data_IF_058822902231
#
_entry.id   IF_058822902231
#
_cell.length_a   1.000
_cell.length_b   1.000
_cell.length_c   1.000
_cell.angle_alpha   90.00
_cell.angle_beta   90.00
_cell.angle_gamma   90.00
#
_symmetry.space_group_name_H-M   'P 1'
#
loop_
_entity.id
_entity.type
_entity.pdbx_description
1 polymer ?
#
# COMPACT_ATOMS: atom_id res chain seq x y z
N UNK A 1 -54.74 41.07 -29.40
CA UNK A 1 -54.01 40.95 -28.47
C UNK A 1 -53.38 39.56 -29.15
N UNK A 2 -52.06 39.34 -29.07
CA UNK A 2 -50.94 38.42 -28.92
C UNK A 2 -49.73 39.06 -27.64
N UNK A 3 -49.28 37.56 -27.37
CA UNK A 3 -48.38 38.14 -26.45
C UNK A 3 -46.94 37.86 -26.84
N UNK A 4 -45.86 38.29 -26.53
CA UNK A 4 -44.13 38.59 -26.87
C UNK A 4 -43.59 37.27 -25.82
N UNK A 5 -42.88 36.76 -26.24
CA UNK A 5 -41.67 35.54 -26.05
C UNK A 5 -40.93 35.88 -24.88
N UNK A 6 -40.68 35.36 -23.77
CA UNK A 6 -39.71 36.16 -22.90
C UNK A 6 -38.41 35.64 -23.59
N UNK A 7 -36.94 35.81 -23.37
CA UNK A 7 -35.94 35.63 -23.62
C UNK A 7 -35.34 34.88 -22.56
N UNK A 8 -35.10 33.45 -23.06
CA UNK A 8 -34.36 32.61 -22.45
C UNK A 8 -32.88 32.74 -21.96
N UNK A 9 -32.46 33.14 -21.12
CA UNK A 9 -30.89 33.04 -20.69
C UNK A 9 -30.04 31.92 -21.37
N UNK A 10 -29.27 32.22 -21.92
CA UNK A 10 -28.16 31.41 -22.72
C UNK A 10 -27.24 31.23 -21.66
N UNK A 11 -27.19 29.98 -20.84
CA UNK A 11 -25.36 29.74 -20.04
C UNK A 11 -24.27 29.26 -21.12
N UNK A 12 -23.42 30.13 -20.80
CA UNK A 12 -22.29 29.68 -21.79
C UNK A 12 -21.20 28.29 -20.80
N UNK A 13 -20.67 26.93 -21.61
CA UNK A 13 -20.11 26.49 -20.94
C UNK A 13 -18.45 26.35 -20.92
N UNK A 14 -18.16 27.53 -20.82
CA UNK A 14 -16.64 27.94 -20.65
C UNK A 14 -15.94 28.26 -19.12
N UNK A 15 -16.79 27.81 -17.99
CA UNK A 15 -15.74 28.16 -16.54
C UNK A 15 -15.62 26.76 -16.33
N UNK A 16 -16.43 25.31 -16.72
CA UNK A 16 -16.04 24.54 -16.29
C UNK A 16 -15.17 23.32 -16.92
N UNK A 17 -14.51 24.13 -17.74
CA UNK A 17 -13.17 23.15 -18.42
C UNK A 17 -12.29 24.02 -17.87
N UNK A 18 -11.93 25.17 -17.67
CA UNK A 18 -10.82 26.01 -17.29
C UNK A 18 -10.64 25.46 -16.00
N UNK A 19 -11.40 24.82 -14.79
CA UNK A 19 -11.42 24.66 -13.54
C UNK A 19 -10.46 22.90 -13.55
N UNK A 20 -10.97 21.93 -14.85
CA UNK A 20 -10.10 20.66 -14.70
C UNK A 20 -9.36 20.66 -15.45
N UNK A 21 -8.99 21.69 -16.40
CA UNK A 21 -7.71 22.05 -16.38
C UNK A 21 -5.96 22.26 -15.70
N UNK A 22 -6.87 23.30 -14.91
CA UNK A 22 -6.39 23.93 -13.87
C UNK A 22 -5.69 22.75 -13.14
N UNK A 23 -6.50 21.35 -12.71
CA UNK A 23 -6.27 20.65 -11.67
C UNK A 23 -4.76 19.52 -12.22
N UNK A 24 -5.76 19.20 -13.61
CA UNK A 24 -4.31 18.29 -14.19
C UNK A 24 -2.70 19.09 -14.51
N UNK A 25 -2.87 20.61 -14.80
CA UNK A 25 -1.95 21.15 -15.06
C UNK A 25 -1.34 21.48 -13.10
N UNK A 26 -1.95 21.45 -12.54
CA UNK A 26 -1.42 21.34 -10.77
C UNK A 26 -1.25 20.11 -10.87
N UNK A 27 -1.59 19.14 -11.30
CA UNK A 27 -1.09 17.59 -11.07
C UNK A 27 0.52 17.12 -11.54
N UNK A 28 0.43 17.96 -12.45
CA UNK A 28 1.99 17.36 -13.69
C UNK A 28 3.15 18.51 -13.11
N UNK A 29 2.81 19.76 -12.45
CA UNK A 29 3.91 20.18 -12.08
C UNK A 29 3.89 19.81 -10.61
N UNK A 30 3.47 19.50 -9.65
CA UNK A 30 3.94 18.98 -8.31
C UNK A 30 4.74 17.39 -8.38
N UNK A 31 4.75 16.72 -9.38
CA UNK A 31 5.75 15.38 -9.73
C UNK A 31 7.23 16.02 -10.23
N UNK A 32 7.16 17.12 -9.81
CA UNK A 32 9.12 17.48 -10.35
C UNK A 32 9.85 17.88 -9.14
N UNK A 33 9.11 18.52 -7.81
CA UNK A 33 9.56 19.05 -6.98
C UNK A 33 9.42 18.42 -5.44
N UNK A 34 8.57 17.65 -5.11
CA UNK A 34 9.22 16.90 -4.23
C UNK A 34 10.13 16.65 -3.80
N UNK A 35 11.18 17.26 -3.57
CA UNK A 35 12.09 16.82 -2.16
C UNK A 35 11.92 15.55 -1.59
N UNK A 36 11.38 14.66 -1.75
CA UNK A 36 11.11 13.37 -0.87
C UNK A 36 11.89 13.65 0.52
N UNK A 37 11.55 14.15 1.52
CA UNK A 37 11.44 14.50 2.94
C UNK A 37 11.50 13.06 3.96
N UNK A 38 12.03 11.90 3.43
CA UNK A 38 12.72 10.58 4.25
C UNK A 38 13.32 11.24 5.78
N UNK A 39 12.58 10.85 6.69
CA UNK A 39 13.24 11.29 7.97
C UNK A 39 14.83 10.40 7.93
N UNK A 40 15.65 11.35 8.43
CA UNK A 40 17.16 10.69 8.72
C UNK A 40 16.95 9.38 9.07
N UNK A 41 16.06 9.07 10.23
CA UNK A 41 16.19 7.01 10.56
C UNK A 41 15.62 6.49 9.48
N UNK A 42 14.82 7.00 8.35
CA UNK A 42 14.53 5.96 7.43
C UNK A 42 15.62 6.09 6.03
N UNK A 43 16.40 7.20 5.93
CA UNK A 43 17.76 6.97 5.41
C UNK A 43 19.39 6.16 5.91
N UNK A 44 18.82 5.91 7.15
CA UNK A 44 19.86 4.68 7.57
C UNK A 44 19.02 3.57 8.46
N UNK A 45 18.32 2.74 7.80
CA UNK A 45 17.61 1.98 8.33
C UNK A 45 18.13 0.69 9.31
N UNK A 46 19.65 0.25 8.68
CA UNK A 46 20.00 -0.73 9.73
C UNK A 46 20.47 -0.08 11.01
N UNK A 47 20.87 1.55 11.15
CA UNK A 47 21.37 2.38 12.01
C UNK A 47 20.08 2.54 12.98
N UNK A 48 18.97 2.40 12.45
CA UNK A 48 17.71 2.67 13.05
C UNK A 48 16.88 2.01 13.31
N UNK A 49 17.31 0.76 12.88
CA UNK A 49 16.37 -0.50 13.36
C UNK A 49 17.88 -1.97 14.34
N UNK A 50 18.76 -1.24 14.28
CA UNK A 50 19.56 -1.32 15.53
C UNK A 50 18.80 -1.84 16.93
N UNK A 51 19.05 -3.16 17.22
CA UNK A 51 18.55 -3.43 18.89
C UNK A 51 16.79 -3.40 18.48
N UNK A 52 15.95 -3.10 17.15
CA UNK A 52 14.59 -3.67 17.33
C UNK A 52 14.61 -5.18 17.14
N UNK A 53 14.13 -5.81 17.92
CA UNK A 53 14.01 -7.08 18.16
C UNK A 53 12.24 -7.59 17.41
N UNK A 54 12.11 -7.87 16.71
CA UNK A 54 11.08 -8.65 16.21
C UNK A 54 10.56 -10.10 15.72
N UNK A 55 9.54 -10.66 16.16
CA UNK A 55 9.08 -11.87 16.41
C UNK A 55 9.41 -13.02 14.48
N UNK A 56 9.81 -13.53 14.47
CA UNK A 56 9.58 -14.30 13.32
C UNK A 56 8.04 -15.05 13.69
N UNK A 57 7.33 -15.04 12.45
CA UNK A 57 6.17 -15.93 12.49
C UNK A 57 6.07 -16.76 11.15
N UNK A 58 6.91 -17.26 10.01
CA UNK A 58 7.46 -17.44 9.40
C UNK A 58 8.81 -17.77 9.05
N UNK A 59 9.14 -18.78 8.64
CA UNK A 59 8.78 -20.06 8.18
C UNK A 59 7.96 -20.40 9.80
N UNK A 60 7.07 -21.46 9.96
CA UNK A 60 6.17 -21.70 10.91
C UNK A 60 6.94 -22.65 11.99
N UNK A 61 6.46 -22.44 13.10
CA UNK A 61 7.56 -22.99 14.19
C UNK A 61 8.88 -22.18 14.29
N UNK A 62 8.97 -21.69 13.66
CA UNK A 62 10.50 -20.56 14.25
C UNK A 62 9.71 -19.28 15.02
N UNK A 63 9.98 -18.97 16.44
CA UNK A 63 9.24 -18.31 17.40
C UNK A 63 10.53 -17.31 17.61
N UNK A 64 11.73 -17.56 17.05
CA UNK A 64 12.95 -16.65 17.38
C UNK A 64 12.94 -15.40 17.08
N UNK A 65 13.46 -14.34 18.04
CA UNK A 65 13.49 -13.12 17.93
C UNK A 65 14.76 -12.72 16.95
N UNK A 66 14.47 -11.74 15.91
CA UNK A 66 15.08 -11.05 14.77
C UNK A 66 15.46 -10.00 15.24
N UNK A 67 16.30 -9.15 14.69
CA UNK A 67 17.16 -7.80 15.14
C UNK A 67 17.21 -7.66 13.63
N UNK A 68 16.40 -6.31 13.40
CA UNK A 68 16.11 -6.21 12.14
C UNK A 68 17.35 -5.31 11.49
N UNK A 69 18.07 -4.35 12.20
CA UNK A 69 18.65 -3.54 12.30
C UNK A 69 20.39 -4.36 12.15
N UNK A 70 20.67 -5.46 12.50
CA UNK A 70 21.55 -6.26 12.86
C UNK A 70 21.60 -7.45 11.31
N UNK A 71 20.28 -7.62 11.12
CA UNK A 71 20.28 -8.36 9.71
C UNK A 71 20.43 -7.63 8.29
N UNK A 72 19.99 -6.50 8.69
CA UNK A 72 20.63 -5.22 7.66
C UNK A 72 21.91 -5.02 7.51
N UNK A 73 22.31 -4.87 8.84
CA UNK A 73 24.12 -4.34 8.78
C UNK A 73 25.19 -5.79 8.49
N UNK A 74 24.66 -6.92 8.21
CA UNK A 74 25.24 -8.43 8.35
C UNK A 74 24.91 -8.31 6.39
N UNK A 75 24.82 -8.04 5.77
CA UNK A 75 24.35 -8.19 3.99
C UNK A 75 25.66 -7.54 3.82
N UNK A 76 26.63 -8.66 3.42
CA UNK A 76 27.88 -8.75 2.48
C UNK A 76 28.09 -9.15 1.38
N UNK A 77 27.31 -9.85 0.52
CA UNK A 77 27.18 -9.97 -0.72
C UNK A 77 26.13 -9.06 -1.80
N UNK A 78 26.03 -9.20 -3.08
CA UNK A 78 25.23 -8.16 -3.85
C UNK A 78 23.95 -7.92 -3.68
N UNK A 79 23.36 -9.01 -2.89
CA UNK A 79 21.43 -9.51 -2.70
C UNK A 79 21.22 -8.31 -1.80
N UNK A 80 19.97 -7.48 -2.14
CA UNK A 80 19.03 -6.98 -1.66
C UNK A 80 18.04 -7.69 -0.55
N UNK A 81 17.51 -6.72 0.01
CA UNK A 81 16.72 -7.19 1.09
C UNK A 81 15.99 -6.36 1.60
N UNK A 82 14.57 -6.49 1.34
CA UNK A 82 13.55 -5.15 1.52
C UNK A 82 12.93 -5.43 2.77
N UNK A 83 12.43 -4.29 3.35
CA UNK A 83 11.85 -4.11 4.67
C UNK A 83 10.67 -3.73 4.53
N UNK A 84 9.23 -3.94 4.49
CA UNK A 84 7.97 -3.92 4.53
C UNK A 84 7.62 -3.60 6.35
N UNK A 85 7.50 -2.47 6.85
CA UNK A 85 7.02 -1.69 7.85
C UNK A 85 5.62 -2.07 8.14
N UNK A 86 4.69 -3.01 8.00
CA UNK A 86 3.01 -2.33 7.89
C UNK A 86 2.61 -2.19 9.57
N UNK A 87 1.66 -1.46 8.70
CA UNK A 87 0.65 -0.99 9.82
C UNK A 87 -0.03 -2.29 10.38
N UNK A 88 -1.63 -2.44 11.25
CA UNK A 88 -1.84 -3.31 11.87
C UNK A 88 -2.54 -4.33 10.53
N UNK A 89 -2.39 -5.60 11.26
CA UNK A 89 -3.02 -7.03 10.39
C UNK A 89 -4.17 -6.68 9.45
N UNK A 90 -5.12 -5.92 10.37
CA UNK A 90 -6.73 -5.18 9.65
C UNK A 90 -6.26 -4.27 8.94
N UNK A 91 -5.19 -3.26 8.72
CA UNK A 91 -5.11 -1.84 7.82
C UNK A 91 -5.19 -2.07 6.56
N UNK A 92 -5.76 -0.82 5.79
CA UNK A 92 -5.41 -0.63 4.56
C UNK A 92 -4.21 -0.79 4.43
N UNK A 93 -3.37 -0.16 4.67
CA UNK A 93 -1.67 -0.51 4.24
C UNK A 93 -0.85 -1.50 4.39
N UNK A 94 -0.88 -2.18 5.60
CA UNK A 94 -0.70 -3.87 5.71
C UNK A 94 -1.49 -4.44 4.18
N UNK A 95 -2.20 -4.51 3.89
CA UNK A 95 -3.13 -5.58 2.86
C UNK A 95 -2.44 -4.97 1.26
N UNK A 96 -2.45 -3.83 1.02
CA UNK A 96 -2.00 -3.29 -0.06
C UNK A 96 -0.42 -3.81 -0.51
N UNK A 97 0.47 -2.94 0.84
CA UNK A 97 1.94 -4.13 0.71
C UNK A 97 1.69 -5.57 0.31
N UNK A 98 0.97 -6.37 1.29
CA UNK A 98 1.31 -7.29 1.21
C UNK A 98 0.44 -8.19 -0.68
N UNK A 99 -0.52 -7.31 -1.05
CA UNK A 99 -1.22 -7.82 -2.22
C UNK A 99 0.15 -7.36 -3.56
N UNK A 100 0.54 -5.59 -3.35
CA UNK A 100 1.36 -5.53 -4.44
C UNK A 100 2.71 -6.17 -4.22
N UNK A 101 2.99 -6.72 -3.40
CA UNK A 101 4.41 -7.91 -3.12
C UNK A 101 4.03 -9.13 -3.96
N UNK A 102 2.87 -9.56 -3.38
CA UNK A 102 2.32 -10.76 -4.02
C UNK A 102 2.02 -10.88 -5.94
N UNK A 103 1.98 -9.73 -6.16
CA UNK A 103 1.34 -9.28 -7.61
C UNK A 103 3.22 -8.91 -8.36
N UNK A 104 3.76 -8.45 -7.86
CA UNK A 104 4.76 -8.56 -8.05
C UNK A 104 6.33 -8.84 -8.20
N UNK A 105 6.00 -9.80 -7.64
CA UNK A 105 7.54 -10.82 -6.58
C UNK A 105 8.38 -11.00 -7.62
N UNK A 106 7.92 -11.77 -8.72
CA UNK A 106 8.93 -12.31 -9.96
C UNK A 106 9.89 -10.99 -10.68
N UNK A 107 8.86 -9.85 -10.03
CA UNK A 107 10.03 -8.59 -11.12
C UNK A 107 10.65 -8.37 -9.57
N UNK A 108 10.23 -8.31 -8.83
CA UNK A 108 11.26 -7.76 -7.37
C UNK A 108 12.51 -8.57 -7.42
N UNK A 109 12.21 -9.57 -7.54
CA UNK A 109 13.78 -10.17 -8.14
C UNK A 109 14.61 -10.37 -9.17
N UNK A 110 13.64 -10.51 -10.39
CA UNK A 110 14.41 -10.62 -11.27
C UNK A 110 15.14 -9.12 -11.86
N UNK A 111 14.53 -8.42 -11.80
CA UNK A 111 14.79 -6.88 -11.84
C UNK A 111 15.01 -6.03 -10.77
N UNK A 112 14.99 -5.86 -9.65
CA UNK A 112 14.94 -5.35 -8.08
C UNK A 112 16.30 -5.87 -7.77
N UNK A 113 16.78 -7.14 -8.26
CA UNK A 113 17.61 -8.18 -7.44
C UNK A 113 17.53 -8.21 -5.78
N UNK A 114 16.15 -8.51 -5.64
CA UNK A 114 15.83 -8.00 -4.04
C UNK A 114 15.90 -9.70 -4.02
N UNK A 115 16.16 -10.39 -3.03
CA UNK A 115 16.73 -11.99 -2.65
C UNK A 115 15.38 -11.87 -1.26
N UNK A 116 15.92 -10.72 -0.31
CA UNK A 116 14.98 -11.26 0.56
C UNK A 116 13.87 -10.17 0.94
N UNK A 117 12.67 -10.59 1.52
CA UNK A 117 11.83 -9.59 1.96
C UNK A 117 11.93 -9.55 3.70
N UNK A 118 11.54 -8.77 4.34
CA UNK A 118 11.21 -9.21 5.66
C UNK A 118 9.79 -8.28 5.80
N UNK A 119 8.70 -8.84 6.04
CA UNK A 119 7.06 -7.91 6.05
C UNK A 119 7.16 -8.39 7.63
N UNK A 120 6.74 -7.08 7.94
CA UNK A 120 6.80 -6.74 9.52
C UNK A 120 5.29 -6.08 9.54
N UNK A 121 4.63 -7.20 10.62
CA UNK A 121 2.98 -6.51 10.67
C UNK A 121 2.96 -6.04 12.35
N UNK A 122 2.08 -4.97 12.68
CA UNK A 122 1.97 -4.47 13.47
C UNK A 122 0.80 -5.14 13.95
N UNK A 123 1.07 -6.25 14.54
CA UNK A 123 0.19 -7.16 15.24
C UNK A 123 0.80 -8.70 16.30
N UNK A 124 -0.28 -9.97 16.66
CA UNK A 124 0.28 -10.76 17.17
C UNK A 124 0.77 -11.66 16.41
N UNK A 125 1.32 -13.08 16.03
CA UNK A 125 1.80 -13.96 15.33
C UNK A 125 0.51 -14.78 14.63
N UNK A 126 -0.55 -14.72 15.42
CA UNK A 126 -2.05 -15.17 15.09
C UNK A 126 -2.65 -14.29 13.94
N UNK A 127 -2.23 -12.95 14.21
CA UNK A 127 -3.01 -12.03 13.41
C UNK A 127 -1.92 -11.77 12.13
N UNK A 128 -0.89 -11.91 12.19
CA UNK A 128 0.23 -12.00 10.76
C UNK A 128 0.20 -13.42 10.58
N UNK A 129 0.01 -14.28 11.01
CA UNK A 129 -0.94 -15.76 9.84
C UNK A 129 -1.91 -15.60 9.34
N UNK A 130 -2.92 -14.90 9.59
CA UNK A 130 -4.39 -14.73 9.64
C UNK A 130 -4.20 -13.92 8.28
N UNK A 131 -3.84 -12.85 7.99
CA UNK A 131 -3.98 -11.68 7.21
C UNK A 131 -3.14 -12.39 6.04
N UNK A 132 -1.88 -13.29 6.56
CA UNK A 132 -1.02 -13.59 5.39
C UNK A 132 -2.17 -14.67 4.89
N UNK A 133 -2.50 -15.35 5.08
CA UNK A 133 -3.91 -16.94 4.82
C UNK A 133 -4.49 -15.83 3.70
N UNK A 134 -5.39 -14.70 4.28
CA UNK A 134 -6.16 -14.28 3.97
C UNK A 134 -5.82 -13.68 2.56
N UNK A 135 -5.04 -13.36 2.23
CA UNK A 135 -3.89 -12.93 1.48
C UNK A 135 -3.30 -13.74 0.73
N UNK A 136 -3.52 -15.35 0.71
CA UNK A 136 -2.69 -15.83 -0.08
C UNK A 136 -1.37 -15.57 -0.20
N UNK A 137 -0.26 -14.87 1.11
CA UNK A 137 0.61 -14.11 1.00
C UNK A 137 1.75 -15.50 0.61
N UNK A 138 2.37 -15.56 -0.18
CA UNK A 138 3.96 -16.60 -0.29
C UNK A 138 4.71 -16.02 1.30
N UNK A 139 4.85 -17.12 2.00
CA UNK A 139 5.77 -17.10 3.27
C UNK A 139 6.76 -18.28 3.35
N UNK A 140 6.67 -18.48 1.79
CA UNK A 140 8.20 -19.65 1.72
C UNK A 140 8.45 -20.44 0.76
N UNK A 141 9.06 -20.77 -0.13
CA UNK A 141 9.15 -21.30 -1.48
C UNK A 141 9.04 -20.80 -2.64
N UNK A 142 10.25 -19.97 -3.06
CA UNK A 142 10.26 -19.02 -4.18
C UNK A 142 11.17 -19.14 -3.82
N UNK A 143 11.43 -18.02 -5.58
CA UNK A 143 13.15 -17.54 -5.47
C UNK A 143 13.34 -16.13 -4.67
N UNK A 144 12.89 -15.56 -4.29
CA UNK A 144 12.87 -14.41 -2.96
C UNK A 144 12.44 -15.27 -1.57
N UNK A 145 13.30 -15.36 -0.80
CA UNK A 145 13.06 -15.75 0.74
C UNK A 145 12.24 -14.28 1.03
N UNK A 146 10.86 -14.87 1.46
CA UNK A 146 9.54 -14.29 2.43
C UNK A 146 9.89 -14.40 3.68
N UNK A 147 9.92 -13.31 4.88
CA UNK A 147 9.60 -13.80 5.89
C UNK A 147 8.61 -12.95 7.09
N UNK A 148 7.82 -13.69 7.54
CA UNK A 148 6.47 -12.42 8.37
C UNK A 148 6.94 -12.13 9.27
N UNK A 149 7.01 -11.25 10.29
CA UNK A 149 7.14 -10.51 11.27
C UNK A 149 6.36 -10.33 12.14
N UNK A 150 5.93 -9.85 13.46
CA UNK A 150 5.58 -9.92 14.32
C UNK A 150 5.70 -9.11 15.58
N UNK A 151 5.12 -7.25 15.55
CA UNK A 151 5.88 -6.43 15.96
C UNK A 151 4.26 -5.80 16.49
N UNK A 152 3.70 -6.30 17.61
CA UNK A 152 2.15 -6.59 18.38
C UNK A 152 2.19 -4.81 18.45
N UNK A 153 3.49 -4.01 18.89
CA UNK A 153 3.42 -2.68 20.05
C UNK A 153 4.25 -1.75 18.23
N UNK A 154 4.32 -2.10 17.07
CA UNK A 154 4.87 -1.44 16.43
C UNK A 154 6.10 -0.85 16.45
N UNK A 155 6.86 -1.50 17.23
CA UNK A 155 8.17 -0.50 17.92
C UNK A 155 9.00 -0.41 16.45
N UNK A 156 9.24 -1.26 16.04
CA UNK A 156 9.81 -0.89 14.02
C UNK A 156 9.59 0.02 14.01
N UNK A 157 8.29 0.27 12.92
CA UNK A 157 8.10 1.52 12.76
C UNK A 157 8.36 2.64 13.22
N UNK A 158 8.56 2.87 14.50
CA UNK A 158 8.48 4.39 15.45
C UNK A 158 9.83 4.66 15.07
N UNK A 159 10.69 2.98 15.30
CA UNK A 159 12.56 3.36 15.09
C UNK A 159 12.80 3.96 13.40
N UNK A 160 12.39 3.35 12.69
CA UNK A 160 12.16 3.75 11.37
C UNK A 160 11.70 5.38 11.56
N UNK A 161 10.64 6.06 11.68
CA UNK A 161 10.39 7.26 12.17
C UNK A 161 9.07 7.44 11.06
N UNK A 162 8.07 6.21 11.18
CA UNK A 162 6.68 6.06 10.45
C UNK A 162 6.45 7.22 11.66
N UNK A 163 5.13 7.94 10.97
CA UNK A 163 3.47 8.85 10.97
C UNK A 163 3.50 7.54 12.47
N UNK A 164 2.99 8.51 13.69
CA UNK A 164 2.06 7.76 14.55
C UNK A 164 0.83 8.12 14.54
N UNK A 165 0.37 8.99 13.24
CA UNK A 165 -1.05 9.42 13.03
C UNK A 165 -1.68 10.40 13.78
N UNK A 166 -3.00 10.61 13.89
CA UNK A 166 -3.88 11.19 14.86
C UNK A 166 -3.98 11.11 15.85
N UNK A 167 -3.35 11.79 16.59
CA UNK A 167 -3.66 12.06 18.20
C UNK A 167 -3.66 10.31 18.87
N UNK A 168 -2.62 10.08 19.12
CA UNK A 168 -2.39 8.47 19.24
C UNK A 168 -2.71 8.14 20.43
N UNK A 169 -1.66 9.10 21.38
CA UNK A 169 -1.64 9.13 23.08
C UNK A 169 -2.67 9.29 23.30
N UNK A 170 -3.67 9.82 22.73
CA UNK A 170 -4.95 10.68 23.38
C UNK A 170 -6.01 9.84 23.79
N UNK A 171 -5.63 9.06 25.02
CA UNK A 171 -6.93 8.81 26.15
C UNK A 171 -8.29 8.72 25.90
N UNK A 172 -8.87 10.37 25.82
CA UNK A 172 -10.19 11.01 25.59
C UNK A 172 -10.56 10.46 24.26
N UNK A 173 -9.79 10.15 23.73
CA UNK A 173 -10.72 10.28 21.94
C UNK A 173 -10.80 8.57 22.23
N UNK A 174 -12.11 7.96 21.43
CA UNK A 174 -12.36 7.20 21.14
C UNK A 174 -11.44 6.05 19.98
N UNK A 175 -11.20 5.31 19.86
CA UNK A 175 -10.42 4.54 19.10
C UNK A 175 -10.91 4.86 17.35
N UNK A 176 -12.32 4.74 17.25
CA UNK A 176 -13.08 5.14 16.10
C UNK A 176 -12.98 6.66 15.79
N UNK A 177 -12.99 7.49 16.48
CA UNK A 177 -12.46 9.02 16.33
C UNK A 177 -11.70 8.89 15.69
N UNK A 178 -10.44 8.54 16.74
CA UNK A 178 -8.90 8.32 15.95
C UNK A 178 -8.89 7.98 14.23
N UNK A 179 -9.52 6.75 13.84
CA UNK A 179 -9.71 6.10 12.52
C UNK A 179 -10.08 7.22 11.98
N UNK A 180 -11.79 7.32 12.12
CA UNK A 180 -12.44 8.28 11.36
C UNK A 180 -11.72 9.41 11.08
N UNK A 181 -10.91 10.10 12.12
CA UNK A 181 -10.23 11.74 11.03
C UNK A 181 -8.96 11.12 10.68
N UNK A 182 -8.10 9.93 10.84
CA UNK A 182 -7.48 9.59 10.01
C UNK A 182 -7.69 9.29 8.57
N UNK A 183 -8.99 8.62 8.41
CA UNK A 183 -9.56 8.20 7.37
C UNK A 183 -10.07 9.70 6.51
N UNK A 184 -10.19 10.55 7.03
CA UNK A 184 -10.71 11.83 6.14
C UNK A 184 -9.40 12.70 6.45
N UNK A 185 -8.51 12.52 6.14
CA UNK A 185 -7.34 12.91 6.20
C UNK A 185 -7.40 14.18 7.24
N UNK A 186 -7.69 14.30 8.65
CA UNK A 186 -7.26 15.12 9.67
C UNK A 186 -6.30 14.64 10.09
N UNK A 187 -5.24 15.51 10.57
CA UNK A 187 -4.09 15.22 11.31
C UNK A 187 -2.99 14.54 10.30
N UNK A 188 -1.40 14.78 11.17
CA UNK A 188 -0.39 13.84 9.89
C UNK A 188 -0.68 12.50 10.34
N UNK A 189 -0.04 11.76 9.20
CA UNK A 189 0.07 12.32 7.58
C UNK A 189 -1.34 12.88 6.83
N UNK A 190 -1.36 13.78 6.59
CA UNK A 190 -2.40 14.38 5.75
C UNK A 190 -2.90 13.80 3.57
N UNK A 191 -2.10 12.83 3.69
CA UNK A 191 -2.04 12.01 1.89
C UNK A 191 -2.84 11.14 2.08
N UNK A 192 -3.70 10.97 2.86
CA UNK A 192 -4.99 9.66 2.94
C UNK A 192 -6.15 10.16 1.66
N UNK A 193 -6.67 10.93 1.31
CA UNK A 193 -7.32 11.68 0.44
C UNK A 193 -7.23 11.87 -0.79
N UNK A 194 -5.37 12.57 -0.90
CA UNK A 194 -4.55 12.15 -1.94
C UNK A 194 -4.53 10.61 -2.42
N UNK A 195 -4.20 9.78 -1.91
CA UNK A 195 -4.30 8.58 -2.00
C UNK A 195 -5.37 7.55 -2.35
N UNK A 196 -6.80 8.27 -2.32
CA UNK A 196 -7.68 7.45 -1.79
C UNK A 196 -8.52 7.86 -3.66
N UNK A 197 -8.30 9.08 -3.62
CA UNK A 197 -9.14 10.04 -4.60
C UNK A 197 -8.77 9.54 -6.19
N UNK A 198 -7.54 9.21 -6.07
CA UNK A 198 -7.10 8.75 -8.00
C UNK A 198 -7.95 6.70 -8.09
N UNK A 199 -7.88 6.26 -6.85
CA UNK A 199 -8.82 5.25 -6.78
C UNK A 199 -10.55 5.02 -7.39
N UNK A 200 -11.19 6.68 -6.86
CA UNK A 200 -12.31 6.70 -7.93
C UNK A 200 -12.07 7.30 -9.15
N UNK A 201 -11.10 8.44 -9.64
CA UNK A 201 -11.18 8.96 -10.55
C UNK A 201 -10.67 8.19 -11.56
N UNK A 202 -9.58 7.23 -11.33
CA UNK A 202 -8.59 6.58 -11.98
C UNK A 202 -7.40 7.40 -12.51
N UNK A 203 -6.52 7.02 -12.95
CA UNK A 203 -5.13 7.63 -14.03
C UNK A 203 -5.04 7.04 -15.32
N UNK A 204 -4.97 7.58 -15.91
CA UNK A 204 -4.52 6.99 -17.54
C UNK A 204 -3.38 6.89 -17.59
N UNK A 205 -2.14 7.15 -16.70
CA UNK A 205 -0.73 6.40 -16.70
C UNK A 205 -0.59 5.40 -15.48
N UNK A 206 -1.60 5.00 -14.94
CA UNK A 206 -1.45 4.39 -13.46
C UNK A 206 -1.35 2.95 -14.19
N UNK A 207 -0.91 2.34 -13.01
CA UNK A 207 -0.77 0.79 -13.33
C UNK A 207 -1.87 0.08 -12.95
N UNK A 208 -2.39 -1.21 -12.90
CA UNK A 208 -3.04 -2.07 -12.79
C UNK A 208 -3.03 -3.17 -12.50
N UNK A 209 -1.99 -4.41 -13.21
CA UNK A 209 -1.49 -5.39 -13.16
C UNK A 209 -1.91 -5.73 -11.57
N UNK A 210 -1.39 -5.84 -10.78
CA UNK A 210 -1.72 -5.75 -9.10
C UNK A 210 -3.04 -5.34 -8.87
N UNK A 211 -3.73 -4.73 -9.48
CA UNK A 211 -4.90 -4.33 -8.72
C UNK A 211 -5.83 -5.46 -9.36
N UNK A 212 -5.85 -5.82 -10.61
CA UNK A 212 -6.61 -7.18 -11.58
C UNK A 212 -6.10 -8.55 -10.85
N UNK A 213 -4.62 -8.60 -10.34
CA UNK A 213 -4.50 -9.71 -9.88
C UNK A 213 -4.83 -9.74 -8.27
N UNK A 214 -5.11 -8.93 -8.00
CA UNK A 214 -5.91 -8.82 -6.47
C UNK A 214 -7.03 -9.29 -6.03
N UNK A 215 -7.75 -8.40 -7.30
CA UNK A 215 -9.36 -8.26 -7.48
C UNK A 215 -9.59 -10.37 -7.70
N UNK A 216 -8.95 -10.67 -8.81
CA UNK A 216 -8.81 -12.03 -8.72
C UNK A 216 -8.99 -13.35 -7.78
N UNK A 217 -7.54 -12.82 -7.71
CA UNK A 217 -7.38 -13.85 -5.83
C UNK A 217 -8.68 -13.52 -4.84
N UNK A 218 -9.22 -12.38 -4.58
CA UNK A 218 -10.12 -12.02 -3.78
C UNK A 218 -11.15 -13.01 -3.98
N UNK A 219 -11.92 -12.61 -5.02
CA UNK A 219 -13.00 -13.78 -6.37
C UNK A 219 -12.97 -14.92 -6.23
N UNK A 220 -11.60 -15.50 -6.08
CA UNK A 220 -11.53 -16.98 -6.11
C UNK A 220 -11.35 -17.32 -4.96
N UNK A 221 -11.13 -16.48 -3.39
CA UNK A 221 -11.42 -16.63 -2.44
C UNK A 221 -12.54 -16.41 -1.61
N UNK A 222 -13.57 -15.89 -2.54
CA UNK A 222 -15.19 -16.31 -2.30
C UNK A 222 -15.37 -14.49 -2.00
N UNK A 223 -14.87 -13.25 -1.83
CA UNK A 223 -14.97 -12.03 -1.72
C UNK A 223 -15.67 -11.23 -2.81
N UNK A 224 -16.47 -10.64 -2.10
CA UNK A 224 -17.33 -9.39 -2.93
C UNK A 224 -16.71 -7.92 -2.63
N UNK A 225 -16.51 -7.60 -4.12
CA UNK A 225 -17.58 -7.89 -5.09
C UNK A 225 -16.58 -9.09 -6.09
N UNK A 226 -17.49 -9.38 -7.26
CA UNK A 226 -16.76 -10.06 -8.30
C UNK A 226 -16.93 -9.66 -9.20
N UNK A 227 -15.79 -9.05 -9.74
CA UNK A 227 -16.14 -8.13 -11.27
C UNK A 227 -15.44 -8.43 -12.36
N UNK A 228 -14.69 -9.77 -11.92
CA UNK A 228 -13.64 -10.36 -13.08
C UNK A 228 -14.72 -11.35 -13.61
N UNK A 229 -14.50 -11.29 -15.10
CA UNK A 229 -15.16 -12.47 -15.63
C UNK A 229 -14.04 -13.31 -16.17
N UNK A 230 -13.81 -14.93 -15.17
CA UNK A 230 -12.87 -15.80 -15.49
C UNK A 230 -12.96 -16.50 -16.32
N UNK A 231 -12.08 -17.55 -17.16
CA UNK A 231 -12.06 -18.93 -17.98
C UNK A 231 -12.66 -20.00 -16.86
N UNK A 232 -13.79 -20.16 -17.30
CA UNK A 232 -14.38 -21.88 -16.41
C UNK A 232 -13.74 -22.94 -16.93
N UNK A 233 -12.47 -23.04 -17.58
CA UNK A 233 -11.54 -24.20 -17.93
C UNK A 233 -10.15 -23.97 -17.55
N UNK A 234 -9.89 -22.65 -16.69
CA UNK A 234 -8.92 -22.22 -16.47
C UNK A 234 -8.64 -20.42 -15.31
N UNK A 235 -9.51 -20.78 -14.04
CA UNK A 235 -9.60 -19.89 -13.71
C UNK A 235 -8.41 -18.90 -12.92
N UNK A 236 -7.66 -18.70 -13.44
CA UNK A 236 -5.72 -17.97 -13.37
C UNK A 236 -5.96 -17.29 -14.48
N UNK A 237 -6.94 -17.10 -15.54
CA UNK A 237 -7.21 -16.86 -16.95
C UNK A 237 -8.08 -16.05 -16.51
N UNK A 238 -8.04 -14.27 -16.62
CA UNK A 238 -9.13 -13.33 -16.87
C UNK A 238 -9.37 -13.23 -18.08
N UNK A 239 -10.52 -13.09 -18.37
CA UNK A 239 -11.34 -13.07 -19.75
C UNK A 239 -11.39 -11.30 -20.15
N UNK A 240 -12.43 -10.98 -18.96
CA UNK A 240 -12.97 -9.65 -19.42
C UNK A 240 -12.73 -9.11 -17.60
N UNK A 241 -12.80 -7.80 -17.93
CA UNK A 241 -12.82 -6.74 -16.46
C UNK A 241 -13.97 -6.16 -16.52
N UNK A 242 -14.78 -6.00 -15.70
CA UNK A 242 -16.37 -5.25 -16.00
C UNK A 242 -16.23 -3.56 -16.09
N UNK A 243 -14.75 -2.79 -15.55
CA UNK A 243 -14.16 -1.58 -15.78
C UNK A 243 -13.84 -1.04 -17.16
N UNK A 244 -13.67 -2.15 -18.16
CA UNK A 244 -13.40 -1.89 -19.77
C UNK A 244 -14.56 -1.46 -20.25
N UNK A 245 -15.70 -1.44 -19.79
CA UNK A 245 -17.09 -1.05 -20.46
C UNK A 245 -17.02 0.22 -19.99
N UNK A 246 -16.24 0.87 -19.15
CA UNK A 246 -16.19 2.14 -18.52
C UNK A 246 -16.45 3.34 -19.52
N UNK A 247 -17.53 4.51 -19.69
CA UNK A 247 -17.80 5.19 -20.66
C UNK A 247 -17.02 6.24 -21.01
N UNK A 248 -16.87 7.33 -22.07
CA UNK A 248 -15.90 7.65 -22.61
C UNK A 248 -14.36 7.82 -22.62
N UNK A 249 -14.41 6.36 -22.90
CA UNK A 249 -12.86 6.10 -23.44
C UNK A 249 -11.83 5.45 -21.81
N UNK A 250 -12.53 5.56 -20.62
CA UNK A 250 -11.61 5.53 -19.64
C UNK A 250 -11.69 4.53 -19.61
N UNK A 251 -11.67 3.47 -19.71
CA UNK A 251 -11.93 1.89 -19.83
C UNK A 251 -10.49 1.34 -20.28
N UNK A 252 -10.04 2.55 -20.89
CA UNK A 252 -8.43 1.85 -21.80
C UNK A 252 -7.10 2.58 -20.69
N UNK A 253 -7.87 3.25 -19.16
CA UNK A 253 -6.80 3.94 -19.22
C UNK A 253 -5.97 2.50 -18.03
N UNK A 254 -4.43 3.15 -17.93
CA UNK A 254 -3.65 2.42 -17.39
C UNK A 254 -4.57 1.88 -15.49
N UNK A 255 -4.93 2.79 -14.41
CA UNK A 255 -6.13 2.48 -14.02
C UNK A 255 -7.12 3.18 -14.26
N UNK A 256 -8.08 2.01 -14.30
CA UNK A 256 -9.55 2.52 -14.50
C UNK A 256 -10.04 2.93 -13.55
N UNK A 257 -11.62 4.35 -13.69
CA UNK A 257 -12.21 5.02 -12.68
C UNK A 257 -12.76 3.72 -11.55
N UNK A 258 -12.93 3.99 -10.29
CA UNK A 258 -13.52 3.35 -9.48
C UNK A 258 -12.76 1.78 -9.35
N UNK A 259 -12.07 1.22 -10.25
CA UNK A 259 -11.29 -0.13 -10.41
C UNK A 259 -10.56 -0.69 -8.54
N UNK A 260 -9.26 0.87 -8.40
CA UNK A 260 -8.67 0.67 -7.28
C UNK A 260 -9.67 0.99 -6.07
N UNK A 261 -10.70 1.58 -5.34
CA UNK A 261 -11.68 1.97 -4.62
C UNK A 261 -12.60 0.71 -4.93
N UNK A 262 -13.04 -0.51 -5.72
CA UNK A 262 -13.47 -1.44 -5.97
C UNK A 262 -12.56 -2.62 -5.22
N UNK A 263 -11.55 -2.61 -5.30
CA UNK A 263 -10.23 -3.47 -4.68
C UNK A 263 -10.39 -3.44 -3.33
N UNK A 264 -10.00 -1.79 -3.32
CA UNK A 264 -10.40 -1.51 -1.47
C UNK A 264 -11.60 -1.87 -0.60
N UNK A 265 -12.58 -1.67 -1.56
CA UNK A 265 -13.78 -2.58 -1.18
C UNK A 265 -14.49 -3.94 -0.57
N UNK A 266 -13.58 -4.53 -1.47
CA UNK A 266 -13.64 -5.84 -1.85
C UNK A 266 -12.47 -6.32 -0.13
N UNK A 267 -11.83 -5.90 -0.20
CA UNK A 267 -10.54 -6.10 0.86
C UNK A 267 -11.37 -5.45 2.19
N UNK A 268 -12.04 -4.44 2.66
CA UNK A 268 -12.65 -3.68 3.53
C UNK A 268 -13.86 -4.79 4.03
N UNK A 269 -14.72 -5.37 3.41
CA UNK A 269 -16.05 -6.30 3.06
C UNK A 269 -15.33 -7.58 3.66
N UNK A 270 -14.53 -8.01 2.85
CA UNK A 270 -13.94 -9.60 2.55
C UNK A 270 -12.75 -9.89 3.82
N UNK A 271 -12.32 -8.93 4.19
CA UNK A 271 -11.45 -9.25 5.64
C UNK A 271 -11.29 -8.32 6.73
N UNK A 272 -11.43 -6.73 6.52
CA UNK A 272 -11.34 -6.02 7.76
C UNK A 272 -12.35 -6.25 8.23
N UNK A 273 -14.00 -5.95 7.89
CA UNK A 273 -15.14 -5.99 8.51
C UNK A 273 -15.36 -7.76 8.80
N UNK A 274 -15.39 -8.82 8.06
CA UNK A 274 -14.99 -10.07 8.41
C UNK A 274 -14.24 -10.75 9.90
N UNK A 275 -13.30 -10.24 9.75
CA UNK A 275 -12.27 -10.78 10.64
C UNK A 275 -11.95 -9.35 11.57
N UNK A 276 -12.59 -8.27 12.15
CA UNK A 276 -12.41 -7.53 12.70
C UNK A 276 -11.83 -7.72 13.67
N UNK A 277 -12.28 -8.75 14.65
CA UNK A 277 -11.98 -9.24 15.95
C UNK A 277 -10.78 -9.62 16.15
N UNK A 278 -10.10 -10.49 15.07
CA UNK A 278 -9.13 -11.20 14.63
C UNK A 278 -7.78 -10.49 14.64
N UNK A 279 -8.26 -9.25 13.76
CA UNK A 279 -7.30 -8.82 12.85
C UNK A 279 -6.95 -7.06 13.68
N UNK A 280 -8.10 -6.70 14.38
CA UNK A 280 -7.62 -5.18 15.14
C UNK A 280 -6.35 -5.21 15.70
N UNK A 281 -5.62 -4.12 15.87
CA UNK A 281 -4.18 -3.87 16.85
C UNK A 281 -4.79 -4.48 18.50
N UNK A 282 -3.66 -5.42 18.98
CA UNK A 282 -3.69 -5.08 20.29
C UNK A 282 -2.78 -3.95 21.11
N UNK A 283 -2.21 -2.77 20.25
CA UNK A 283 -2.03 -1.71 21.19
C UNK A 283 -2.64 -0.74 20.62
N UNK A 284 -3.60 -0.18 21.05
CA UNK A 284 -4.21 1.33 20.73
C UNK A 284 -3.43 2.03 19.66
N UNK A 285 -1.62 2.22 20.08
CA UNK A 285 -1.27 3.49 19.44
C UNK A 285 -0.59 2.85 18.41
N UNK A 286 -1.10 1.69 17.62
CA UNK A 286 -0.81 1.01 16.25
C UNK A 286 -2.03 1.56 15.53
N UNK A 287 -3.43 1.78 15.73
CA UNK A 287 -4.33 1.81 15.39
C UNK A 287 -4.27 3.31 13.70
N UNK A 288 -3.59 4.57 14.55
CA UNK A 288 -3.50 5.43 13.88
C UNK A 288 -1.40 5.26 13.30
N UNK A 289 -1.04 4.21 13.64
CA UNK A 289 0.30 4.08 12.73
C UNK A 289 0.36 4.27 12.03
N UNK A 290 1.41 4.53 11.01
CA UNK A 290 1.19 4.45 9.39
C UNK A 290 2.35 3.26 9.10
N UNK A 291 2.97 3.19 7.67
CA UNK A 291 3.76 2.25 7.38
C UNK A 291 5.08 2.84 7.02
N UNK A 292 5.77 2.15 6.63
CA UNK A 292 6.63 2.17 5.54
C UNK A 292 7.50 0.79 4.86
N UNK A 293 8.38 1.50 4.04
CA UNK A 293 9.15 0.42 3.32
C UNK A 293 10.92 0.87 3.02
N UNK A 294 11.73 0.33 2.89
CA UNK A 294 13.07 0.05 2.60
C UNK A 294 14.53 -0.82 1.60
N UNK A 295 14.56 -0.56 0.86
CA UNK A 295 15.25 -1.67 0.24
C UNK A 295 16.48 -1.38 0.52
N UNK A 296 17.47 -1.93 1.07
CA UNK A 296 19.20 -2.04 1.98
C UNK A 296 20.06 -3.15 0.88
N UNK A 297 21.18 -2.40 0.47
CA UNK A 297 21.79 -3.08 -0.25
C UNK A 297 23.11 -4.05 1.13
N UNK A 298 24.21 -4.21 0.43
CA UNK A 298 26.05 -4.09 0.78
C UNK A 298 25.50 -3.15 2.20
N UNK A 299 26.18 -3.79 3.22
CA UNK A 299 26.90 -3.22 5.04
C UNK A 299 25.76 -2.04 5.56
N UNK A 300 24.25 -2.64 5.05
CA UNK A 300 23.10 -1.87 5.46
C UNK A 300 22.49 -0.77 4.69
N UNK A 301 23.52 -0.20 3.86
CA UNK A 301 23.07 0.92 2.59
C UNK A 301 21.67 1.09 2.04
N UNK A 302 20.93 1.77 2.56
CA UNK A 302 19.38 2.23 1.62
C UNK A 302 19.85 2.88 0.31
N UNK A 303 19.28 1.72 -0.49
CA UNK A 303 18.91 1.87 -1.43
C UNK A 303 17.65 2.36 -2.09
N UNK A 304 16.95 2.58 -1.57
CA UNK A 304 15.09 3.05 -1.66
C UNK A 304 14.49 3.12 -0.10
N UNK A 305 13.61 4.52 0.35
CA UNK A 305 13.37 4.47 1.42
C UNK A 305 11.73 5.38 1.22
N UNK A 306 10.52 4.38 1.53
CA UNK A 306 9.48 5.60 1.92
C UNK A 306 8.88 5.23 3.12
N UNK A 307 8.32 6.39 3.19
CA UNK A 307 7.66 6.52 5.01
C UNK A 307 6.24 6.62 3.90
N UNK A 308 5.15 6.01 4.73
CA UNK A 308 3.52 6.23 4.19
C UNK A 308 3.17 7.66 4.66
N UNK A 309 2.20 8.27 3.80
CA UNK A 309 2.20 9.79 4.28
C UNK A 309 0.48 9.78 4.22
N UNK A 310 -0.20 8.58 4.50
CA UNK A 310 -1.51 8.66 4.91
C UNK A 310 -1.78 7.18 4.90
N UNK A 311 -3.34 6.82 4.70
CA UNK A 311 -4.33 5.86 4.42
C UNK A 311 -3.92 5.39 3.19
N UNK A 312 -4.07 4.06 2.37
CA UNK A 312 -3.94 3.94 1.47
C UNK A 312 -2.35 4.50 0.52
N UNK A 313 -1.22 5.00 1.27
CA UNK A 313 -0.42 6.02 0.61
C UNK A 313 0.69 4.66 0.59
N UNK A 314 0.88 3.54 -0.28
CA UNK A 314 1.90 2.48 -0.68
C UNK A 314 2.82 2.86 -1.92
N UNK A 315 3.49 2.86 -1.65
CA UNK A 315 5.05 3.42 -2.98
C UNK A 315 4.63 2.76 -3.92
N UNK A 316 4.83 2.93 -5.35
CA UNK A 316 4.74 1.97 -6.44
C UNK A 316 5.66 1.18 -6.47
N UNK A 317 5.60 -0.16 -6.76
CA UNK A 317 6.32 -0.99 -6.74
C UNK A 317 7.35 -0.62 -8.33
N UNK A 318 7.14 -0.19 -8.81
CA UNK A 318 7.77 0.40 -10.29
C UNK A 318 8.34 1.17 -9.99
N UNK A 319 8.13 2.13 -8.99
CA UNK A 319 8.92 3.19 -8.59
C UNK A 319 10.38 3.02 -7.94
N UNK A 320 10.17 1.51 -6.99
CA UNK A 320 11.63 0.73 -6.19
C UNK A 320 11.91 0.42 -7.28
N UNK A 321 11.48 -0.50 -8.24
CA UNK A 321 12.00 -0.86 -9.72
C UNK A 321 13.45 0.28 -10.12
N UNK A 322 13.05 0.81 -10.68
CA UNK A 322 12.96 2.14 -11.11
C UNK A 322 14.47 2.39 -10.58
N UNK A 323 14.26 2.79 -9.56
CA UNK A 323 15.43 3.40 -8.17
C UNK A 323 16.23 2.11 -8.37
N UNK A 324 15.96 0.72 -8.23
CA UNK A 324 16.95 -0.19 -8.23
C UNK A 324 17.76 -0.57 -9.48
N UNK A 325 17.47 -0.04 -10.52
CA UNK A 325 17.90 -0.13 -11.72
C UNK A 325 18.91 0.98 -12.08
N UNK A 326 19.15 1.89 -11.27
CA UNK A 326 19.51 3.88 -11.26
C UNK A 326 20.55 2.97 -10.89
N UNK A 327 20.85 2.33 -10.03
CA UNK A 327 21.73 2.24 -8.85
C UNK A 327 22.95 1.00 -9.44
N UNK A 328 22.48 0.47 -10.38
CA UNK A 328 23.59 -0.74 -11.37
C UNK A 328 24.18 -0.14 -12.25
N UNK A 329 23.99 1.15 -12.91
CA UNK A 329 24.55 1.88 -13.84
C UNK A 329 25.65 2.73 -13.80
N UNK A 330 26.29 2.82 -12.37
CA UNK A 330 27.26 3.35 -11.55
C UNK A 330 28.50 2.31 -11.18
#
# INVERSE_FOLDING_TARGET
>A
MLPTPSRGIRCTPTLSWCLVLALFVQQSFIRSLDALVVPLSAAKPAESLAGVSVQKVFPEHDSSALDIGAELSGITGDGKTMVVLGTYAGDFNTIEYMQKIRAFLPELQSRGGIDRILMVVNGEPTQCKLVARLLDFPTGGGGVEIELLSDPHGEAGRAFGVSRGFRPDDDSLSPFVKQFCSGIGIGPPWMTLPAVLPGYFGDPNGRREWIEESLKQGQLSGRWPSILELDENDENRILANKFDDAPLGVGKWGRRPFELATLRLQSLVGIQIKHWSELKPVDDRCLTQHGGCTVVGKGGNALYSWVDRGLCDVPDLHDILDALSAVKKE
#
